data_IF_731138505114
#
_entry.id   IF_731138505114
#
_cell.length_a   1.000
_cell.length_b   1.000
_cell.length_c   1.000
_cell.angle_alpha   90.00
_cell.angle_beta   90.00
_cell.angle_gamma   90.00
#
_symmetry.space_group_name_H-M   'P 1'
#
loop_
_entity.id
_entity.type
_entity.pdbx_description
1 polymer ?
#
# COMPACT_ATOMS: atom_id res chain seq x y z
N UNK A 1 2.43 23.85 34.30
CA UNK A 1 2.20 22.67 34.69
C UNK A 1 0.82 22.10 34.88
N UNK A 2 0.33 21.79 35.60
CA UNK A 2 -1.51 21.65 35.62
C UNK A 2 -2.43 21.68 34.98
N UNK A 3 -2.22 22.84 34.94
CA UNK A 3 -3.46 23.77 33.64
C UNK A 3 -2.81 23.21 32.47
N UNK A 4 -1.42 23.40 31.97
CA UNK A 4 -1.24 22.61 30.98
C UNK A 4 -1.58 21.33 30.36
N UNK A 5 -1.17 20.32 31.26
CA UNK A 5 -1.63 19.36 31.50
C UNK A 5 -3.12 18.65 31.34
N UNK A 6 -4.19 19.42 31.85
CA UNK A 6 -5.00 19.63 31.75
C UNK A 6 -5.81 20.11 30.32
N UNK A 7 -5.12 21.52 29.63
CA UNK A 7 -5.19 21.94 28.43
C UNK A 7 -4.91 20.37 27.13
N UNK A 8 -4.02 19.87 27.31
CA UNK A 8 -3.43 18.55 27.00
C UNK A 8 -4.45 17.61 26.42
N UNK A 9 -5.05 17.29 27.86
CA UNK A 9 -5.60 16.14 27.78
C UNK A 9 -7.43 15.94 27.18
N UNK A 10 -7.61 17.38 27.12
CA UNK A 10 -8.71 18.53 26.76
C UNK A 10 -8.69 18.22 24.80
N UNK A 11 -7.07 18.78 24.28
CA UNK A 11 -7.20 18.48 23.32
C UNK A 11 -7.41 17.32 22.48
N UNK A 12 -6.67 16.48 23.56
CA UNK A 12 -6.41 14.48 23.38
C UNK A 12 -8.21 14.21 23.10
N UNK A 13 -8.71 14.53 23.85
CA UNK A 13 -9.95 13.87 23.82
C UNK A 13 -10.91 15.02 22.74
N UNK A 14 -11.03 15.56 22.28
CA UNK A 14 -11.45 16.40 21.09
C UNK A 14 -11.00 15.95 19.80
N UNK A 15 -9.35 15.61 20.07
CA UNK A 15 -8.79 14.93 18.73
C UNK A 15 -9.38 13.90 18.28
N UNK A 16 -9.52 12.45 19.76
CA UNK A 16 -10.37 11.51 19.37
C UNK A 16 -11.31 11.42 18.87
N UNK A 17 -12.23 12.37 19.87
CA UNK A 17 -13.93 12.37 19.23
C UNK A 17 -13.92 12.99 17.80
N UNK A 18 -13.34 13.58 17.02
CA UNK A 18 -13.49 14.11 15.22
C UNK A 18 -13.06 12.94 14.67
N UNK A 19 -11.89 11.81 15.09
CA UNK A 19 -11.52 10.93 14.45
C UNK A 19 -12.62 10.02 14.46
N UNK A 20 -13.15 9.59 15.37
CA UNK A 20 -14.29 8.95 15.87
C UNK A 20 -16.10 9.44 15.25
N UNK A 21 -15.69 10.32 14.77
CA UNK A 21 -16.71 11.57 14.23
C UNK A 21 -16.90 10.98 12.75
N UNK A 22 -15.53 11.18 11.94
CA UNK A 22 -14.62 10.64 10.44
C UNK A 22 -14.89 9.80 10.42
N UNK A 23 -14.66 8.79 10.91
CA UNK A 23 -14.85 7.09 10.35
C UNK A 23 -16.47 6.52 10.48
N UNK A 24 -16.42 5.90 9.47
CA UNK A 24 -17.49 5.26 8.81
C UNK A 24 -18.17 4.38 10.17
N UNK A 25 -19.25 3.86 10.76
CA UNK A 25 -19.90 3.47 11.56
C UNK A 25 -19.00 1.56 11.06
N UNK A 26 -19.23 0.93 10.15
CA UNK A 26 -18.28 0.25 9.90
C UNK A 26 -17.05 -0.15 9.86
N UNK A 27 -16.58 1.01 10.42
CA UNK A 27 -14.89 1.15 10.21
C UNK A 27 -14.71 1.26 11.54
N UNK A 28 -15.28 1.78 12.33
CA UNK A 28 -15.21 1.71 13.65
C UNK A 28 -14.91 1.00 15.04
N UNK A 29 -15.08 -0.62 14.31
CA UNK A 29 -14.62 -1.32 14.99
C UNK A 29 -12.78 -1.72 15.11
N UNK A 30 -12.72 -0.87 14.28
CA UNK A 30 -10.76 -0.60 14.12
C UNK A 30 -10.26 0.25 15.33
N UNK A 31 -10.85 0.91 15.58
CA UNK A 31 -10.37 1.52 16.62
C UNK A 31 -11.29 2.11 18.02
N UNK A 32 -11.91 1.04 18.38
CA UNK A 32 -12.88 1.16 19.28
C UNK A 32 -11.89 0.85 20.82
N UNK A 33 -11.14 -0.29 20.87
CA UNK A 33 -10.39 -0.11 21.79
C UNK A 33 -9.23 0.80 22.51
N UNK A 34 -9.03 1.84 20.89
CA UNK A 34 -7.67 2.50 21.43
C UNK A 34 -8.40 4.10 21.16
N UNK A 35 -9.86 4.43 21.51
CA UNK A 35 -10.76 5.38 21.20
C UNK A 35 -10.15 6.64 22.24
N UNK A 36 -9.50 5.97 23.44
CA UNK A 36 -9.13 7.13 24.31
C UNK A 36 -7.88 7.99 23.91
N UNK A 37 -6.98 7.63 22.45
CA UNK A 37 -5.97 7.92 22.37
C UNK A 37 -5.94 8.04 20.83
N UNK A 38 -5.71 9.25 20.28
CA UNK A 38 -6.35 9.58 18.93
C UNK A 38 -4.47 9.46 17.89
N UNK A 39 -3.96 9.22 18.05
CA UNK A 39 -2.34 9.00 17.77
C UNK A 39 -2.54 7.83 17.65
N UNK A 40 -2.75 6.60 18.53
CA UNK A 40 -3.12 4.94 18.42
C UNK A 40 -4.48 4.99 17.33
N UNK A 41 -5.25 5.79 17.52
CA UNK A 41 -6.60 5.82 16.61
C UNK A 41 -6.00 6.03 15.05
N UNK A 42 -5.20 7.32 14.79
CA UNK A 42 -4.21 7.27 13.42
C UNK A 42 -4.21 6.43 12.82
N UNK A 43 -2.57 5.67 14.13
CA UNK A 43 -1.59 4.72 13.60
C UNK A 43 -2.60 3.49 13.09
N UNK A 44 -4.15 2.91 13.62
CA UNK A 44 -4.87 1.58 13.54
C UNK A 44 -5.45 1.76 12.26
N UNK A 45 -5.69 3.07 12.04
CA UNK A 45 -6.42 3.79 10.92
C UNK A 45 -5.58 3.39 9.72
N UNK A 46 -4.61 3.99 9.40
CA UNK A 46 -3.19 3.97 8.50
C UNK A 46 -2.69 2.42 8.77
N UNK A 47 -2.81 1.48 9.63
CA UNK A 47 -2.68 0.20 8.65
C UNK A 47 -3.29 -0.47 8.47
N UNK A 48 -4.77 -0.30 8.58
CA UNK A 48 -6.08 -1.02 8.36
C UNK A 48 -6.22 -0.92 6.68
N UNK A 49 -5.62 0.95 6.32
CA UNK A 49 -6.21 1.50 5.28
C UNK A 49 -5.11 1.45 3.89
N UNK A 50 -3.88 1.54 4.73
CA UNK A 50 -2.94 1.84 4.30
C UNK A 50 -1.77 0.62 4.08
N UNK A 51 -2.15 -0.23 3.19
CA UNK A 51 -2.28 -1.69 3.21
C UNK A 51 -0.40 -1.38 2.80
N UNK A 52 0.22 -1.33 3.09
CA UNK A 52 1.69 -1.07 2.38
C UNK A 52 2.47 -2.10 2.28
N UNK A 53 1.35 -3.29 1.20
CA UNK A 53 1.99 -4.67 0.74
C UNK A 53 2.17 -4.29 -0.48
N UNK A 54 3.59 -5.16 -1.34
CA UNK A 54 3.77 -5.65 -2.34
C UNK A 54 2.98 -5.47 -3.38
N UNK A 55 1.50 -5.72 -3.62
CA UNK A 55 0.18 -6.08 -4.47
C UNK A 55 -0.11 -4.76 -4.85
N UNK A 56 -0.56 -3.78 -3.71
CA UNK A 56 -1.03 -2.38 -3.36
C UNK A 56 0.17 -1.53 -4.09
N UNK A 57 1.91 -1.47 -3.85
CA UNK A 57 2.62 -1.09 -4.63
C UNK A 57 2.81 -0.98 -5.89
N UNK A 58 2.61 -2.30 -6.10
CA UNK A 58 3.14 -2.71 -7.77
C UNK A 58 2.13 -1.86 -8.17
N UNK A 59 0.52 -2.06 -7.88
CA UNK A 59 -0.50 -1.31 -8.47
C UNK A 59 -0.23 0.33 -8.78
N UNK A 60 0.52 0.62 -7.78
CA UNK A 60 0.78 2.10 -7.76
C UNK A 60 1.43 2.26 -8.61
N UNK A 61 2.58 1.98 -8.92
CA UNK A 61 3.75 1.97 -9.75
C UNK A 61 2.55 1.81 -11.96
N UNK A 62 1.75 0.86 -11.54
CA UNK A 62 0.97 0.76 -12.57
C UNK A 62 0.20 1.71 -12.92
N UNK A 63 -0.48 2.26 -12.10
CA UNK A 63 -0.99 3.32 -11.97
C UNK A 63 -0.05 4.73 -12.85
N UNK A 64 1.17 4.58 -12.40
CA UNK A 64 2.35 6.01 -12.77
C UNK A 64 2.57 5.56 -13.98
N UNK A 65 3.24 4.60 -14.31
CA UNK A 65 3.93 3.84 -15.54
C UNK A 65 2.29 3.47 -16.93
N UNK A 66 1.59 3.16 -16.09
CA UNK A 66 0.65 3.24 -17.42
C UNK A 66 -0.20 4.75 -18.17
N UNK A 67 0.39 5.69 -17.51
CA UNK A 67 0.07 7.27 -17.62
C UNK A 67 -0.20 7.34 -19.52
N UNK A 68 -1.44 7.71 -19.62
CA UNK A 68 -1.30 8.05 -21.25
C UNK A 68 -2.32 9.61 -21.28
N UNK A 69 -1.60 10.56 -21.44
CA UNK A 69 -2.60 11.47 -21.73
C UNK A 69 -3.74 11.08 -22.33
N UNK A 70 -5.09 11.77 -22.12
CA UNK A 70 -6.49 11.74 -22.50
C UNK A 70 -6.94 12.72 -23.82
N UNK A 71 -7.69 12.38 -24.57
CA UNK A 71 -8.46 13.45 -25.46
C UNK A 71 -8.81 14.07 -24.62
N UNK A 72 -8.44 15.49 -25.40
CA UNK A 72 -9.04 16.75 -24.72
C UNK A 72 -8.64 17.62 -23.49
N UNK A 73 -7.39 16.11 -22.61
CA UNK A 73 -6.66 17.20 -21.54
C UNK A 73 -5.24 17.83 -21.59
N UNK A 74 -5.40 18.97 -21.14
CA UNK A 74 -4.15 20.22 -20.49
C UNK A 74 -3.15 18.65 -20.39
N UNK A 75 -1.53 19.37 -20.93
CA UNK A 75 -0.50 18.81 -20.44
C UNK A 75 -0.23 19.31 -18.54
N UNK A 76 -0.68 20.31 -18.26
CA UNK A 76 -0.77 20.79 -16.86
C UNK A 76 -1.85 19.90 -15.87
N UNK A 77 -2.86 18.94 -16.54
CA UNK A 77 -3.25 18.11 -15.80
C UNK A 77 -2.70 16.85 -15.60
N UNK A 78 -2.65 16.56 -17.05
CA UNK A 78 -1.06 15.31 -16.97
C UNK A 78 -0.35 15.23 -16.04
N UNK A 79 0.69 16.46 -15.64
CA UNK A 79 1.58 16.92 -14.82
C UNK A 79 1.25 16.28 -13.38
N UNK A 80 -0.13 17.17 -12.95
CA UNK A 80 -1.01 16.93 -11.88
C UNK A 80 -1.34 15.42 -11.08
N UNK A 81 -1.76 14.65 -12.70
CA UNK A 81 -1.71 13.14 -12.50
C UNK A 81 -0.40 12.36 -11.87
N UNK A 82 0.58 12.59 -12.85
CA UNK A 82 1.85 12.21 -12.75
C UNK A 82 2.49 12.41 -10.86
N UNK A 83 2.34 13.35 -10.50
CA UNK A 83 2.69 14.21 -9.34
C UNK A 83 1.51 13.55 -7.89
N UNK A 84 0.78 13.26 -8.39
CA UNK A 84 -0.28 12.75 -7.50
C UNK A 84 0.23 10.80 -7.69
N UNK A 85 -0.04 10.22 -8.31
CA UNK A 85 0.48 8.85 -8.76
C UNK A 85 1.96 8.99 -8.00
N UNK A 86 2.96 9.75 -7.62
CA UNK A 86 3.94 10.00 -7.04
C UNK A 86 4.14 10.24 -5.89
N UNK A 87 2.88 10.70 -5.82
CA UNK A 87 2.69 11.00 -3.77
C UNK A 87 1.59 9.45 -3.18
N UNK A 88 1.41 8.81 -4.36
CA UNK A 88 0.87 7.70 -3.89
C UNK A 88 1.62 6.60 -3.61
N UNK A 89 2.44 6.69 -4.37
CA UNK A 89 3.82 5.61 -4.41
C UNK A 89 4.60 5.66 -3.31
N UNK A 90 5.15 6.84 -2.83
CA UNK A 90 5.68 7.66 -1.58
C UNK A 90 4.93 7.58 -0.49
N UNK A 91 3.55 7.38 -0.18
CA UNK A 91 2.55 6.82 0.97
C UNK A 91 2.87 5.82 1.06
N UNK A 92 3.20 4.97 0.09
CA UNK A 92 2.65 2.89 0.34
C UNK A 92 4.11 2.48 0.77
N UNK A 93 5.04 3.54 0.58
CA UNK A 93 6.64 2.85 1.19
C UNK A 93 6.71 3.18 2.72
N UNK A 94 7.30 1.41 2.82
CA UNK A 94 7.54 1.44 4.69
C UNK A 94 8.60 2.95 5.36
N UNK A 95 8.78 3.38 6.37
CA UNK A 95 9.65 3.87 6.85
C UNK A 95 11.15 3.84 6.90
N UNK A 96 11.66 2.77 6.19
CA UNK A 96 12.92 2.36 5.60
C UNK A 96 12.99 2.29 4.77
N UNK A 97 12.15 2.83 3.62
CA UNK A 97 12.46 2.29 2.30
C UNK A 97 13.54 3.13 1.68
N UNK A 98 14.89 2.07 0.95
CA UNK A 98 16.39 2.42 0.36
C UNK A 98 16.00 2.51 -0.99
N UNK A 99 17.00 3.07 -1.32
CA UNK A 99 17.38 2.72 -3.19
C UNK A 99 17.17 1.05 -3.41
N UNK A 100 17.66 0.78 -2.73
CA UNK A 100 17.42 -1.21 -2.74
C UNK A 100 16.03 -1.31 -2.50
N UNK A 101 15.39 -0.77 -1.88
CA UNK A 101 13.97 -1.48 -1.95
C UNK A 101 13.45 -1.10 -3.23
N UNK A 102 13.56 0.25 -3.72
CA UNK A 102 13.16 0.46 -5.06
C UNK A 102 13.40 -0.58 -6.09
N UNK A 103 14.72 -0.88 -6.47
CA UNK A 103 15.32 -1.93 -7.23
C UNK A 103 15.02 -3.04 -7.05
N UNK A 104 14.49 -3.67 -6.09
CA UNK A 104 13.87 -4.94 -5.76
C UNK A 104 12.34 -4.72 -6.20
N UNK A 105 11.56 -3.80 -5.93
CA UNK A 105 10.13 -3.63 -6.27
C UNK A 105 10.30 -3.88 -7.93
N UNK A 106 11.11 -3.07 -8.61
CA UNK A 106 11.06 -2.99 -9.51
C UNK A 106 11.18 -3.96 -10.51
N UNK A 107 12.31 -4.68 -10.39
CA UNK A 107 12.58 -6.31 -10.70
C UNK A 107 12.06 -6.82 -10.45
N UNK A 108 11.06 -7.20 -9.39
CA UNK A 108 9.92 -8.02 -8.66
C UNK A 108 8.52 -7.89 -9.43
N UNK A 109 8.54 -6.74 -10.05
CA UNK A 109 7.20 -5.92 -10.63
C UNK A 109 7.63 -7.06 -12.20
N UNK A 110 8.50 -6.32 -12.76
CA UNK A 110 9.23 -6.67 -14.39
C UNK A 110 8.72 -7.80 -14.49
N UNK A 111 9.40 -9.01 -13.43
CA UNK A 111 9.19 -10.24 -13.37
C UNK A 111 7.70 -10.54 -13.41
N UNK A 112 6.69 -10.27 -12.98
CA UNK A 112 5.48 -10.24 -12.32
C UNK A 112 4.98 -9.93 -13.35
N UNK A 113 4.96 -8.71 -14.11
CA UNK A 113 4.39 -8.08 -15.67
C UNK A 113 5.07 -9.37 -16.90
N UNK A 114 6.20 -9.77 -16.68
CA UNK A 114 6.51 -10.51 -17.81
C UNK A 114 5.54 -12.10 -17.79
N UNK A 115 4.88 -12.38 -16.60
CA UNK A 115 4.57 -13.65 -16.87
C UNK A 115 2.75 -13.56 -18.06
N UNK A 116 2.75 -14.92 -18.56
CA UNK A 116 1.59 -14.84 -19.91
C UNK A 116 0.73 -15.10 -18.69
N UNK A 117 -0.71 -15.23 -19.20
CA UNK A 117 -2.14 -15.01 -19.09
C UNK A 117 -2.34 -16.42 -17.92
N UNK A 118 -1.70 -17.33 -18.58
CA UNK A 118 -1.36 -19.05 -18.08
C UNK A 118 -1.00 -18.78 -16.07
N UNK A 119 -0.41 -17.93 -16.01
CA UNK A 119 0.50 -17.33 -14.26
C UNK A 119 -0.61 -16.61 -13.70
N UNK A 120 -2.11 -16.25 -14.25
CA UNK A 120 -2.70 -14.94 -13.36
C UNK A 120 -3.12 -15.88 -12.01
N UNK A 121 -3.27 -16.99 -11.53
CA UNK A 121 -3.61 -17.47 -10.25
C UNK A 121 -2.23 -17.35 -9.50
N UNK A 122 -0.98 -17.51 -10.32
CA UNK A 122 -0.02 -17.51 -9.48
C UNK A 122 0.64 -16.55 -9.34
N UNK A 123 0.02 -15.27 -10.27
CA UNK A 123 0.39 -13.72 -9.68
C UNK A 123 -0.60 -13.02 -9.03
N UNK A 124 -1.80 -14.04 -8.81
CA UNK A 124 -3.06 -13.43 -7.82
C UNK A 124 -2.28 -13.82 -6.18
N UNK A 125 -1.88 -15.18 -6.40
CA UNK A 125 -1.15 -15.38 -4.71
C UNK A 125 -0.19 -14.77 -4.79
N UNK A 126 0.96 -14.54 -5.37
CA UNK A 126 1.80 -13.47 -5.09
C UNK A 126 1.65 -12.37 -4.77
N UNK A 127 0.45 -11.73 -5.13
CA UNK A 127 0.18 -10.40 -4.86
C UNK A 127 -0.31 -9.93 -3.76
N UNK A 128 -0.81 -11.73 -3.06
CA UNK A 128 -1.80 -11.68 -1.83
C UNK A 128 -0.50 -11.23 -0.30
N UNK A 129 0.36 -11.90 -0.86
CA UNK A 129 1.92 -11.62 -0.14
C UNK A 129 1.56 -10.63 1.46
N UNK A 130 1.74 -10.62 2.55
CA UNK A 130 2.59 -9.68 3.15
C UNK A 130 3.52 -8.84 2.70
N UNK A 131 4.82 -9.69 2.51
CA UNK A 131 5.80 -9.46 1.90
C UNK A 131 6.45 -9.80 1.11
N UNK A 132 7.03 -9.71 0.17
CA UNK A 132 7.54 -10.13 -1.24
C UNK A 132 9.06 -9.30 -1.75
N UNK A 133 10.19 -9.79 -1.58
CA UNK A 133 11.23 -9.50 -1.81
C UNK A 133 11.38 -10.20 -3.04
N UNK A 134 12.78 -9.73 -3.88
CA UNK A 134 13.09 -10.24 -5.42
C UNK A 134 13.83 -11.89 -4.97
N UNK A 135 14.48 -12.17 -3.78
CA UNK A 135 14.83 -13.75 -3.69
C UNK A 135 13.24 -14.31 -3.39
N UNK A 136 12.66 -14.23 -2.11
CA UNK A 136 11.36 -14.75 -2.30
C UNK A 136 10.48 -14.80 -3.58
N UNK A 137 10.62 -14.14 -4.37
CA UNK A 137 9.66 -13.75 -5.83
C UNK A 137 10.77 -15.12 -7.00
N UNK A 138 12.10 -15.08 -7.22
CA UNK A 138 13.03 -15.97 -7.12
C UNK A 138 12.02 -17.53 -7.16
N UNK A 139 12.22 -18.09 -5.62
CA UNK A 139 12.20 -18.99 -4.95
C UNK A 139 10.46 -19.65 -5.43
N UNK A 140 9.38 -18.44 -5.65
CA UNK A 140 7.92 -18.90 -5.63
C UNK A 140 8.29 -19.27 -7.21
N UNK A 141 8.61 -18.56 -8.04
CA UNK A 141 8.91 -19.71 -9.62
C UNK A 141 9.49 -20.63 -9.48
N UNK A 142 10.65 -20.43 -9.13
CA UNK A 142 11.26 -22.28 -9.57
C UNK A 142 10.44 -23.06 -8.98
N UNK A 143 9.64 -22.72 -7.36
CA UNK A 143 8.31 -23.72 -7.04
C UNK A 143 7.18 -23.94 -7.96
N UNK A 144 6.45 -22.79 -8.83
CA UNK A 144 5.96 -22.56 -9.02
C UNK A 144 6.14 -23.52 -10.82
N UNK A 145 7.59 -23.14 -11.38
CA UNK A 145 7.48 -24.18 -12.37
C UNK A 145 7.78 -25.22 -12.41
N UNK A 146 8.27 -25.87 -10.81
CA UNK A 146 8.43 -27.65 -10.25
C UNK A 146 7.20 -28.36 -10.54
N UNK A 147 6.33 -27.07 -10.08
CA UNK A 147 4.84 -28.14 -9.66
C UNK A 147 4.14 -27.98 -10.92
N UNK A 148 4.52 -27.33 -11.84
CA UNK A 148 3.99 -27.76 -13.46
C UNK A 148 4.58 -28.62 -13.98
N UNK A 149 5.70 -28.63 -13.81
CA UNK A 149 6.35 -29.69 -14.88
C UNK A 149 5.89 -31.45 -13.83
N UNK A 150 5.77 -31.00 -12.73
CA UNK A 150 4.80 -32.25 -12.45
C UNK A 150 3.41 -32.39 -12.48
N UNK A 151 2.77 -31.58 -12.98
CA UNK A 151 1.32 -31.53 -13.42
C UNK A 151 1.37 -32.13 -14.83
N UNK A 152 2.68 -31.96 -15.44
CA UNK A 152 2.38 -32.09 -17.30
C UNK A 152 1.65 -30.76 -17.59
N UNK A 153 1.66 -29.86 -17.05
CA UNK A 153 1.30 -28.50 -18.01
C UNK A 153 2.59 -28.07 -18.58
#
# INVERSE_FOLDING_TARGET
ERKEVWDWEKRKGQASGQIWLAVEDGQKVHVKEVKSDPAKMWLKLKEVHVQQKPGTRFNAYDVLLGLRKLEGESLASLMARADKAMQDIRALRPKDFTIDSLDNDLASMALIRALPAEYNNFVSSLLLLDSLDLSKLQSAFQNEESQRFTRGI
#
